data_IF_078737622314
#
_entry.id   IF_078737622314
#
_cell.length_a   1.000
_cell.length_b   1.000
_cell.length_c   1.000
_cell.angle_alpha   90.00
_cell.angle_beta   90.00
_cell.angle_gamma   90.00
#
_symmetry.space_group_name_H-M   'P 1'
#
loop_
_entity.id
_entity.type
_entity.pdbx_description
1 polymer ?
#
# COMPACT_ATOMS: atom_id res chain seq x y z
N UNK A 1 -1.14 27.00 5.16
CA UNK A 1 -0.48 25.65 4.91
C UNK A 1 -1.53 24.80 3.97
N UNK A 2 -1.10 24.21 2.96
CA UNK A 2 -1.59 23.40 2.13
C UNK A 2 -1.93 21.96 2.38
N UNK A 3 -2.99 21.28 2.26
CA UNK A 3 -2.96 19.66 2.28
C UNK A 3 -2.03 19.02 1.33
N UNK A 4 -2.17 17.99 2.34
CA UNK A 4 -1.07 16.99 1.19
C UNK A 4 -2.22 15.81 0.65
N UNK A 5 -2.36 16.02 -0.79
CA UNK A 5 -3.76 15.36 -1.45
C UNK A 5 -2.87 13.92 -2.23
N UNK A 6 -3.66 12.47 -1.64
CA UNK A 6 -3.27 11.34 -1.79
C UNK A 6 -4.37 10.59 -2.53
N UNK A 7 -3.86 10.58 -3.82
CA UNK A 7 -5.10 9.41 -4.93
C UNK A 7 -4.43 8.09 -4.47
N UNK A 8 -5.70 7.35 -3.96
CA UNK A 8 -5.77 6.19 -3.73
C UNK A 8 -6.40 5.07 -5.14
N UNK A 9 -5.60 5.02 -5.32
CA UNK A 9 -5.51 3.70 -6.49
C UNK A 9 -5.84 2.62 -6.33
N UNK A 10 -5.67 1.95 -4.50
CA UNK A 10 -5.93 0.93 -4.49
C UNK A 10 -5.63 -0.60 -5.85
N UNK A 11 -6.03 -1.06 -5.50
CA UNK A 11 -6.91 -2.29 -6.68
C UNK A 11 -7.83 -1.81 -7.75
N UNK A 12 -7.65 -0.39 -8.22
CA UNK A 12 -8.58 0.07 -9.15
C UNK A 12 -8.35 -0.44 -10.55
N UNK A 13 -6.26 -0.35 -10.70
CA UNK A 13 -6.17 -0.64 -11.79
C UNK A 13 -6.16 -2.17 -12.44
N UNK A 14 -7.11 -3.10 -11.92
CA UNK A 14 -7.55 -4.62 -12.20
C UNK A 14 -6.82 -5.26 -12.60
N UNK A 15 -5.24 -5.27 -12.34
CA UNK A 15 -4.17 -6.12 -12.56
C UNK A 15 -3.23 -5.34 -13.48
N UNK A 16 -3.97 -4.43 -14.39
CA UNK A 16 -3.06 -3.65 -15.77
C UNK A 16 -2.33 -2.64 -15.32
N UNK A 17 -1.06 -2.76 -15.38
CA UNK A 17 -0.17 -1.77 -15.34
C UNK A 17 -0.24 -0.67 -16.38
N UNK A 18 -0.52 -0.69 -17.47
CA UNK A 18 -1.32 0.17 -18.48
C UNK A 18 -1.97 0.98 -17.78
N UNK A 19 -3.00 0.82 -17.70
CA UNK A 19 -4.42 1.02 -16.42
C UNK A 19 -4.05 2.03 -15.60
N UNK A 20 -3.00 1.47 -14.61
CA UNK A 20 -2.19 2.09 -12.67
C UNK A 20 -1.40 3.23 -13.77
N UNK A 21 -0.54 3.55 -15.01
CA UNK A 21 0.15 4.39 -15.34
C UNK A 21 -0.84 5.82 -15.71
N UNK A 22 -1.87 4.71 -16.67
CA UNK A 22 -2.84 6.58 -16.48
C UNK A 22 -3.12 6.85 -15.31
N UNK A 23 -3.65 6.21 -14.32
CA UNK A 23 -4.21 6.85 -13.08
C UNK A 23 -3.33 7.29 -12.39
N UNK A 24 -2.25 6.85 -12.33
CA UNK A 24 -0.73 7.71 -11.52
C UNK A 24 -0.85 9.00 -12.40
N UNK A 25 -0.56 9.41 -13.82
CA UNK A 25 -0.75 10.25 -14.82
C UNK A 25 -1.79 11.53 -14.32
N UNK A 26 -2.76 11.09 -14.38
CA UNK A 26 -4.15 11.80 -14.36
C UNK A 26 -4.45 12.12 -12.70
N UNK A 27 -3.84 11.43 -11.91
CA UNK A 27 -3.48 11.74 -10.50
C UNK A 27 -2.76 13.08 -10.37
N UNK A 28 -1.81 12.78 -11.23
CA UNK A 28 -0.94 14.30 -11.27
C UNK A 28 -1.17 15.16 -12.11
N UNK A 29 -2.19 15.22 -12.95
CA UNK A 29 -2.50 16.43 -13.67
C UNK A 29 -3.95 17.21 -12.52
N UNK A 30 -4.26 16.11 -11.84
CA UNK A 30 -5.64 16.50 -10.71
C UNK A 30 -4.72 17.63 -9.54
N UNK A 31 -3.64 17.19 -9.63
CA UNK A 31 -3.01 18.08 -8.88
C UNK A 31 -2.32 17.36 -6.98
N UNK A 32 -2.84 15.61 -7.16
CA UNK A 32 -2.28 14.95 -6.57
C UNK A 32 -0.53 15.31 -6.01
N UNK A 33 -0.54 15.13 -4.68
CA UNK A 33 0.86 15.21 -4.18
C UNK A 33 1.14 13.66 -4.08
N UNK A 34 0.44 12.77 -3.94
CA UNK A 34 0.99 11.36 -4.12
C UNK A 34 -0.34 10.26 -4.78
N UNK A 35 0.27 9.32 -4.54
CA UNK A 35 -0.37 7.90 -5.10
C UNK A 35 -0.27 6.76 -4.70
N UNK A 36 -1.32 6.09 -3.94
CA UNK A 36 -1.40 5.25 -3.22
C UNK A 36 -1.44 3.58 -3.77
N UNK A 37 -0.59 2.64 -3.53
CA UNK A 37 -1.40 1.56 -3.92
C UNK A 37 -1.34 0.56 -3.11
N UNK A 38 -1.83 -0.98 -2.94
CA UNK A 38 -2.53 -1.77 -2.11
C UNK A 38 -1.53 -3.09 -2.59
N UNK A 39 -0.36 -3.62 -1.84
CA UNK A 39 0.59 -4.74 -1.98
C UNK A 39 0.14 -6.58 -0.75
N UNK A 40 -0.55 -6.89 -1.38
CA UNK A 40 -1.14 -7.84 -0.84
C UNK A 40 -1.01 -9.38 -1.78
N UNK A 41 -1.41 -10.63 -0.84
CA UNK A 41 -1.25 -11.99 -1.80
C UNK A 41 -2.40 -12.24 -1.63
N UNK A 42 -3.61 -12.80 -2.58
CA UNK A 42 -4.74 -13.37 -2.58
C UNK A 42 -5.12 -14.18 -2.02
N UNK A 43 -3.59 -15.24 -1.80
CA UNK A 43 -3.55 -16.40 -1.13
C UNK A 43 -4.11 -15.93 0.23
N UNK A 44 -3.56 -14.70 0.68
CA UNK A 44 -3.68 -14.30 2.19
C UNK A 44 -4.31 -14.00 2.79
N UNK A 45 -5.21 -13.40 2.18
CA UNK A 45 -6.20 -12.82 2.74
C UNK A 45 -7.77 -12.86 1.52
N UNK A 46 -8.06 -13.67 0.55
CA UNK A 46 -8.69 -13.86 0.04
C UNK A 46 -9.01 -15.38 -0.52
N UNK A 47 -8.42 -16.29 -0.14
CA UNK A 47 -8.77 -17.54 -0.15
C UNK A 47 -10.21 -18.31 -0.01
N UNK A 48 -11.00 -19.02 -1.16
CA UNK A 48 -11.67 -19.55 -1.08
C UNK A 48 -12.95 -18.32 -2.09
N UNK A 49 -12.59 -17.28 -1.94
CA UNK A 49 -13.86 -16.33 -2.46
C UNK A 49 -14.07 -16.60 -3.80
N UNK A 50 -15.36 -15.98 -4.41
CA UNK A 50 -15.76 -16.41 -5.63
C UNK A 50 -15.28 -15.74 -6.46
N UNK A 51 -14.75 -14.39 -6.57
CA UNK A 51 -14.13 -13.88 -7.72
C UNK A 51 -12.39 -14.39 -7.62
N UNK A 52 -11.92 -14.92 -6.78
CA UNK A 52 -10.26 -15.61 -7.07
C UNK A 52 -9.78 -15.14 -8.14
N UNK A 53 -10.23 -15.21 -9.43
CA UNK A 53 -9.10 -14.96 -10.58
C UNK A 53 -9.22 -13.85 -10.81
N UNK A 54 -10.12 -12.65 -10.31
CA UNK A 54 -10.31 -11.32 -10.63
C UNK A 54 -9.43 -10.88 -9.77
N UNK A 55 -9.43 -11.13 -8.48
CA UNK A 55 -8.29 -10.89 -7.32
C UNK A 55 -7.14 -11.43 -7.52
N UNK A 56 -6.84 -12.05 -8.01
CA UNK A 56 -5.31 -13.01 -8.15
C UNK A 56 -4.85 -12.24 -9.39
N UNK A 57 -5.78 -11.44 -10.30
CA UNK A 57 -5.18 -10.71 -10.98
C UNK A 57 -4.69 -9.24 -10.84
N UNK A 58 -4.83 -8.89 -9.91
CA UNK A 58 -5.10 -7.37 -9.29
C UNK A 58 -4.28 -7.82 -8.21
N UNK A 59 -3.30 -8.77 -7.73
CA UNK A 59 -1.97 -8.72 -7.13
C UNK A 59 -0.68 -7.58 -7.41
N UNK A 60 -0.50 -6.81 -6.77
CA UNK A 60 0.79 -5.94 -7.03
C UNK A 60 2.20 -6.84 -6.60
N UNK A 61 2.89 -7.53 -8.17
CA UNK A 61 3.56 -8.17 -7.63
C UNK A 61 5.09 -7.14 -7.08
N UNK A 62 6.25 -7.54 -6.99
CA UNK A 62 7.25 -6.98 -6.50
C UNK A 62 8.04 -6.44 -8.44
N UNK A 63 7.94 -6.96 -9.49
CA UNK A 63 8.06 -6.39 -10.56
C UNK A 63 7.11 -5.34 -10.99
N UNK A 64 5.76 -5.15 -10.58
CA UNK A 64 4.55 -4.10 -11.15
C UNK A 64 4.93 -2.82 -10.17
N UNK A 65 5.39 -3.32 -9.01
CA UNK A 65 5.53 -2.03 -8.24
C UNK A 65 6.70 -1.33 -8.53
N UNK A 66 7.49 -1.96 -8.98
CA UNK A 66 9.34 -1.46 -9.54
C UNK A 66 8.79 -0.63 -10.50
N UNK A 67 7.68 -1.09 -11.55
CA UNK A 67 7.67 -0.75 -13.26
C UNK A 67 6.35 0.81 -12.38
N UNK A 68 5.91 0.88 -11.89
CA UNK A 68 4.83 2.02 -11.11
C UNK A 68 5.66 2.66 -10.36
N UNK A 69 6.42 2.79 -9.66
CA UNK A 69 7.10 3.54 -8.63
C UNK A 69 8.19 4.27 -9.65
N UNK A 70 9.05 3.59 -10.58
CA UNK A 70 9.87 4.36 -11.34
C UNK A 70 9.20 5.57 -12.09
N UNK A 71 7.74 4.86 -12.57
CA UNK A 71 7.06 6.13 -13.42
C UNK A 71 6.19 6.97 -12.73
N UNK A 72 6.01 6.66 -11.37
CA UNK A 72 5.58 8.01 -10.51
C UNK A 72 6.80 8.73 -10.30
N UNK A 73 8.18 8.38 -9.92
CA UNK A 73 9.51 9.26 -10.10
C UNK A 73 9.84 10.02 -11.10
N UNK A 74 9.28 9.48 -12.65
CA UNK A 74 10.05 10.63 -13.45
C UNK A 74 8.50 11.38 -13.45
N UNK A 75 7.21 11.16 -13.12
CA UNK A 75 6.05 12.18 -13.37
C UNK A 75 6.71 13.02 -12.28
N UNK A 76 7.10 13.04 -11.12
CA UNK A 76 7.27 14.03 -9.89
C UNK A 76 6.13 13.72 -8.95
N UNK A 77 5.59 12.50 -8.46
CA UNK A 77 4.50 12.22 -7.84
C UNK A 77 5.32 11.19 -6.86
N UNK A 78 4.87 11.32 -5.51
CA UNK A 78 5.33 10.52 -4.23
C UNK A 78 4.42 8.92 -4.54
N UNK A 79 5.24 8.31 -4.51
CA UNK A 79 4.73 6.57 -5.17
C UNK A 79 4.58 6.13 -3.19
N UNK A 80 3.49 5.33 -2.69
CA UNK A 80 3.62 4.75 -1.54
C UNK A 80 2.79 3.88 -1.69
N UNK A 81 2.66 2.44 -0.67
CA UNK A 81 1.74 1.52 -0.62
C UNK A 81 1.26 0.86 0.77
N UNK A 82 0.31 0.21 1.11
CA UNK A 82 -0.24 -0.80 1.95
C UNK A 82 0.45 -1.51 1.20
N UNK A 83 1.42 -2.38 2.39
CA UNK A 83 2.18 -3.88 2.47
C UNK A 83 1.32 -4.44 3.43
N UNK A 84 0.84 -5.84 2.67
CA UNK A 84 0.21 -6.42 4.16
C UNK A 84 0.71 -7.52 4.29
N UNK A 85 2.05 -7.97 4.39
CA UNK A 85 2.99 -8.77 4.61
C UNK A 85 4.74 -8.19 4.58
N UNK A 86 5.51 -9.40 5.67
CA UNK A 86 6.79 -8.31 6.07
C UNK A 86 7.57 -7.54 4.51
N UNK A 87 7.43 -9.00 3.57
CA UNK A 87 8.91 -9.09 2.34
C UNK A 87 8.52 -7.88 1.30
N UNK A 88 6.94 -7.21 1.83
CA UNK A 88 6.28 -6.22 0.73
C UNK A 88 6.36 -4.76 1.37
N UNK A 89 7.10 -4.89 2.77
CA UNK A 89 7.45 -3.92 3.50
C UNK A 89 9.35 -3.25 3.28
N UNK A 90 10.05 -4.79 3.25
CA UNK A 90 11.11 -4.93 3.07
C UNK A 90 11.46 -4.29 1.44
N UNK A 91 10.67 -4.81 0.70
CA UNK A 91 10.89 -4.31 -0.97
C UNK A 91 11.14 -3.25 -0.85
N UNK A 92 9.33 -2.40 -0.52
CA UNK A 92 9.14 -0.84 -0.45
C UNK A 92 10.26 -0.15 0.09
N UNK A 93 10.62 -0.31 1.14
CA UNK A 93 11.88 0.33 1.80
C UNK A 93 13.30 0.33 1.00
N UNK A 94 13.46 -0.83 -0.26
CA UNK A 94 14.68 -1.07 -0.82
C UNK A 94 14.13 -0.12 -2.29
N UNK A 95 13.10 0.22 -2.32
CA UNK A 95 12.69 1.15 -3.47
C UNK A 95 12.76 2.68 -3.16
N UNK A 96 13.05 2.76 -1.31
CA UNK A 96 12.90 4.49 -1.13
C UNK A 96 11.69 4.73 -1.01
N UNK A 97 10.27 4.37 -0.55
CA UNK A 97 9.42 4.82 -0.16
C UNK A 97 9.71 5.63 0.76
N UNK A 98 8.93 6.92 0.98
CA UNK A 98 9.14 8.14 1.83
C UNK A 98 8.36 8.05 3.28
N UNK A 99 7.20 7.32 2.86
CA UNK A 99 6.51 6.71 4.11
C UNK A 99 5.30 5.61 4.46
N UNK A 100 4.99 5.03 4.81
CA UNK A 100 4.30 3.60 4.94
C UNK A 100 2.58 3.72 4.99
N UNK A 101 1.86 2.88 4.84
CA UNK A 101 0.33 3.23 5.20
C UNK A 101 -0.21 1.49 5.76
N UNK A 102 -0.86 1.62 6.58
CA UNK A 102 -0.99 0.53 7.42
C UNK A 102 -2.42 0.88 7.26
N UNK A 103 -3.21 -0.26 6.33
CA UNK A 103 -4.61 -0.46 6.07
C UNK A 103 -5.17 -0.64 7.12
N UNK A 104 -6.39 -0.31 7.24
CA UNK A 104 -7.70 -0.16 8.94
C UNK A 104 -7.88 -2.22 8.90
N UNK A 105 -7.48 -2.71 7.88
CA UNK A 105 -7.72 -4.44 7.70
C UNK A 105 -6.32 -4.85 8.65
N UNK A 106 -5.12 -4.47 8.16
CA UNK A 106 -3.88 -5.07 8.89
C UNK A 106 -4.06 -4.48 10.83
N UNK A 107 -4.88 -3.37 11.03
CA UNK A 107 -4.72 -2.79 12.37
C UNK A 107 -5.86 -3.55 13.19
N UNK A 108 -6.36 -4.54 12.55
CA UNK A 108 -7.23 -5.00 13.67
C UNK A 108 -6.65 -6.57 14.01
N UNK A 109 -5.47 -6.93 13.28
CA UNK A 109 -4.90 -7.88 13.62
C UNK A 109 -5.19 -9.11 13.67
N UNK A 110 -6.28 -9.26 12.41
CA UNK A 110 -6.75 -10.81 12.35
C UNK A 110 -6.01 -11.35 10.98
N UNK A 111 -5.68 -10.40 10.17
CA UNK A 111 -4.69 -11.17 8.86
C UNK A 111 -3.55 -12.21 9.40
N UNK A 112 -3.10 -12.84 8.75
CA UNK A 112 -2.06 -13.72 9.46
C UNK A 112 -0.64 -12.89 9.35
N UNK A 113 -0.37 -11.94 8.69
CA UNK A 113 1.10 -11.51 9.09
C UNK A 113 0.58 -9.83 9.28
N UNK A 114 -0.42 -9.11 9.98
CA UNK A 114 -0.76 -8.05 9.97
C UNK A 114 0.79 -8.00 11.54
N UNK A 115 0.87 -8.59 12.27
CA UNK A 115 1.58 -8.28 13.53
C UNK A 115 2.94 -7.93 12.89
N UNK A 116 3.61 -8.62 12.66
CA UNK A 116 4.65 -9.15 11.70
C UNK A 116 5.22 -7.31 10.75
N UNK A 117 3.65 -7.09 9.89
CA UNK A 117 4.25 -6.25 8.85
C UNK A 117 4.16 -4.90 9.87
N UNK A 118 3.37 -4.65 11.01
CA UNK A 118 3.51 -3.44 12.10
C UNK A 118 4.82 -3.59 12.07
N UNK A 119 5.04 -4.27 12.48
CA UNK A 119 6.86 -4.12 13.52
C UNK A 119 7.90 -4.22 12.27
N UNK A 120 7.52 -4.77 10.76
CA UNK A 120 8.76 -4.31 10.04
C UNK A 120 9.06 -2.82 9.96
N UNK A 121 7.43 -2.26 9.83
CA UNK A 121 7.10 -0.90 9.66
C UNK A 121 7.98 -0.28 10.84
N UNK A 122 7.80 -0.41 11.78
CA UNK A 122 8.19 0.17 13.46
C UNK A 122 9.58 0.25 12.78
N UNK A 123 10.53 -0.53 12.20
CA UNK A 123 11.86 -0.86 12.50
C UNK A 123 12.57 0.09 11.50
N UNK A 124 11.89 0.59 10.80
CA UNK A 124 12.48 1.75 10.00
C UNK A 124 12.43 3.37 9.89
N UNK A 125 11.38 3.37 11.29
CA UNK A 125 11.29 4.90 11.65
C UNK A 125 11.20 5.86 10.62
N UNK A 126 9.84 5.26 9.58
CA UNK A 126 9.55 6.37 8.72
C UNK A 126 7.91 7.39 9.16
N UNK A 127 7.45 7.95 8.56
CA UNK A 127 6.70 8.29 8.94
C UNK A 127 5.23 7.48 8.04
N UNK A 128 4.21 6.81 9.33
CA UNK A 128 3.12 6.16 9.23
C UNK A 128 1.89 6.99 9.11
N UNK A 129 1.21 6.56 7.92
CA UNK A 129 -0.08 6.81 7.88
C UNK A 129 -1.08 5.71 8.24
N UNK A 130 -2.15 5.72 9.08
CA UNK A 130 -2.21 4.94 10.20
C UNK A 130 -4.28 5.15 9.27
N UNK A 131 -4.39 3.61 9.38
CA UNK A 131 -6.51 3.91 8.66
C UNK A 131 -6.84 2.73 9.67
N UNK A 132 -7.92 3.23 10.65
CA UNK A 132 -8.31 2.58 12.12
C UNK A 132 -9.93 2.43 11.51
N UNK A 133 -10.48 2.13 10.72
CA UNK A 133 -12.07 2.27 10.29
C UNK A 133 -12.75 1.01 10.56
N UNK A 134 -11.76 -0.02 10.53
CA UNK A 134 -12.64 -1.55 10.57
C UNK A 134 -12.06 -1.55 12.75
N UNK A 135 -12.45 -0.81 13.46
CA UNK A 135 -12.45 -0.96 15.05
C UNK A 135 -10.88 -1.77 15.83
N UNK A 136 -9.85 -1.22 14.61
CA UNK A 136 -8.33 -1.92 14.58
C UNK A 136 -8.54 -0.72 16.43
N UNK A 137 -7.20 -1.83 17.15
CA UNK A 137 -7.15 -1.34 18.78
C UNK A 137 -5.87 -0.42 18.30
N UNK A 138 -5.90 1.12 18.65
CA UNK A 138 -5.15 2.26 18.57
C UNK A 138 -4.25 1.96 19.48
N UNK A 139 -4.20 2.05 20.10
CA UNK A 139 -3.74 1.60 21.28
C UNK A 139 -1.94 0.57 21.69
N UNK A 140 -2.83 -0.71 20.60
CA UNK A 140 -2.12 -1.88 20.52
C UNK A 140 -1.23 -1.51 19.40
N UNK A 141 -1.41 -0.81 18.26
CA UNK A 141 -0.95 -0.59 17.69
C UNK A 141 0.34 0.88 17.75
N UNK A 142 0.23 1.79 18.50
CA UNK A 142 0.65 3.06 18.78
C UNK A 142 1.71 2.52 19.76
N UNK A 143 1.75 1.27 20.38
CA UNK A 143 2.96 0.45 21.34
C UNK A 143 3.69 -0.92 20.27
N UNK A 144 3.70 -0.66 19.34
CA UNK A 144 4.22 -1.66 18.36
C UNK A 144 5.19 -0.46 17.77
N UNK A 145 4.67 0.59 17.08
CA UNK A 145 4.92 1.59 16.07
C UNK A 145 6.13 2.56 16.94
N UNK A 146 5.88 2.36 18.52
CA UNK A 146 7.23 3.18 19.12
C UNK A 146 8.22 2.36 19.80
#
# INVERSE_FOLDING_TARGET
MRAFIVAEIASNWEGSVSVAKKLIKESKKAGADAVKFQMWRASDLYQGHPDWKIIKKSELTFAKVKTLKTYSDKLGIEFFCSGFYPESIEYLQSLGVKRYKLASRTCTLNDPHSLETITKISSYKKPVVISMGMGGNKNKIKKILN
#
